data_IF_549193250422
#
_entry.id   IF_549193250422
#
_cell.length_a   1.000
_cell.length_b   1.000
_cell.length_c   1.000
_cell.angle_alpha   90.00
_cell.angle_beta   90.00
_cell.angle_gamma   90.00
#
_symmetry.space_group_name_H-M   'P 1'
#
loop_
_entity.id
_entity.type
_entity.pdbx_description
1 polymer ?
#
# COMPACT_ATOMS: atom_id res chain seq x y z
N UNK A 1 32.05 3.91 7.64
CA UNK A 1 30.65 3.68 7.18
C UNK A 1 30.66 2.05 6.91
N UNK A 2 29.71 1.56 7.65
CA UNK A 2 30.49 0.05 7.62
C UNK A 2 28.93 -0.39 6.94
N UNK A 3 28.66 -2.17 6.25
CA UNK A 3 28.21 -2.52 5.79
C UNK A 3 26.22 -2.30 6.19
N UNK A 4 26.33 -2.32 7.38
CA UNK A 4 25.53 -1.98 8.72
C UNK A 4 24.47 -0.69 8.12
N UNK A 5 25.42 0.50 8.14
CA UNK A 5 25.21 1.93 7.83
C UNK A 5 24.41 1.98 6.50
N UNK A 6 24.56 1.29 5.30
CA UNK A 6 24.58 1.23 4.08
C UNK A 6 23.16 0.26 3.96
N UNK A 7 23.08 -0.79 4.53
CA UNK A 7 22.17 -1.42 4.89
C UNK A 7 20.52 -0.67 4.94
N UNK A 8 20.80 -0.05 6.52
CA UNK A 8 20.39 1.23 6.97
C UNK A 8 19.59 1.82 5.76
N UNK A 9 20.55 2.73 5.20
CA UNK A 9 20.28 3.71 4.40
C UNK A 9 19.27 2.99 3.17
N UNK A 10 19.37 1.38 2.39
CA UNK A 10 19.11 0.96 1.65
C UNK A 10 17.64 0.82 2.14
N UNK A 11 16.94 0.32 3.22
CA UNK A 11 15.91 0.10 4.26
C UNK A 11 15.22 1.43 4.54
N UNK A 12 15.93 2.44 4.45
CA UNK A 12 15.03 4.15 4.95
C UNK A 12 14.35 4.58 3.52
N UNK A 13 15.14 4.66 2.10
CA UNK A 13 14.76 4.58 1.05
C UNK A 13 13.53 3.99 0.62
N UNK A 14 13.74 2.50 0.90
CA UNK A 14 12.50 1.63 0.61
C UNK A 14 11.55 1.76 1.26
N UNK A 15 11.52 2.19 2.46
CA UNK A 15 10.34 2.38 3.34
C UNK A 15 9.65 3.92 2.61
N UNK A 16 10.47 4.64 2.60
CA UNK A 16 10.16 5.92 2.18
C UNK A 16 9.26 5.88 0.48
N UNK A 17 9.98 4.99 -0.31
CA UNK A 17 9.09 4.87 -1.75
C UNK A 17 7.93 3.73 -1.21
N UNK A 18 7.82 3.15 -0.51
CA UNK A 18 6.68 2.10 -0.09
C UNK A 18 5.39 3.44 0.83
N UNK A 19 5.73 3.80 1.20
CA UNK A 19 4.89 4.66 2.02
C UNK A 19 4.49 6.01 0.86
N UNK A 20 5.45 6.24 -0.07
CA UNK A 20 4.70 7.21 -0.71
C UNK A 20 3.73 6.73 -1.74
N UNK A 21 4.08 5.60 -2.30
CA UNK A 21 3.07 4.27 -3.14
C UNK A 21 1.76 3.64 -2.56
N UNK A 22 2.07 3.76 -0.72
CA UNK A 22 0.72 3.50 -0.36
C UNK A 22 -0.11 4.94 0.32
N UNK A 23 0.34 5.90 0.33
CA UNK A 23 -0.32 7.03 -0.26
C UNK A 23 -1.21 7.74 -1.31
N UNK A 24 -0.20 7.32 -2.33
CA UNK A 24 -0.32 7.49 -3.61
C UNK A 24 -2.14 6.95 -4.03
N UNK A 25 -1.85 5.83 -4.14
CA UNK A 25 -2.74 4.44 -4.55
C UNK A 25 -4.27 4.88 -3.74
N UNK A 26 -3.87 5.19 -2.03
CA UNK A 26 -5.32 5.55 -1.13
C UNK A 26 -5.82 7.07 -1.65
N UNK A 27 -5.45 8.25 -1.82
CA UNK A 27 -5.05 9.21 -2.50
C UNK A 27 -6.41 9.48 -4.01
N UNK A 28 -6.28 8.12 -4.14
CA UNK A 28 -6.57 7.85 -5.48
C UNK A 28 -7.39 6.59 -5.71
N UNK A 29 -8.55 6.35 -4.57
CA UNK A 29 -9.56 5.46 -3.90
C UNK A 29 -10.79 6.51 -4.62
N UNK A 30 -12.01 5.82 -4.92
CA UNK A 30 -13.14 6.53 -5.06
C UNK A 30 -14.04 5.41 -4.73
N UNK A 31 -15.29 5.82 -3.49
CA UNK A 31 -16.49 6.05 -3.45
C UNK A 31 -17.57 6.73 -4.11
N UNK A 32 -18.59 5.50 -4.85
CA UNK A 32 -19.45 5.69 -5.01
C UNK A 32 -20.34 6.02 -4.22
N UNK A 33 -20.97 7.18 -4.57
CA UNK A 33 -21.88 8.58 -3.14
C UNK A 33 -23.29 8.47 -3.82
N UNK A 34 -23.27 8.29 -5.09
CA UNK A 34 -24.96 8.15 -5.96
C UNK A 34 -25.30 7.17 -5.69
N UNK A 35 -26.64 7.35 -6.74
CA UNK A 35 -27.73 5.90 -6.22
C UNK A 35 -27.01 4.91 -7.64
N UNK A 36 -28.01 4.09 -7.98
CA UNK A 36 -27.70 2.83 -9.02
C UNK A 36 -27.77 3.44 -10.55
N UNK A 37 -29.02 4.22 -10.51
CA UNK A 37 -29.21 5.08 -12.04
C UNK A 37 -28.03 5.82 -12.46
N UNK A 38 -27.71 6.96 -10.67
CA UNK A 38 -26.90 8.20 -11.24
C UNK A 38 -25.50 7.79 -10.48
N UNK A 39 -24.22 6.77 -10.84
CA UNK A 39 -23.59 6.93 -9.86
C UNK A 39 -22.89 8.55 -9.64
N UNK A 40 -22.13 8.73 -8.68
CA UNK A 40 -21.09 9.65 -8.47
C UNK A 40 -20.07 9.37 -7.57
N UNK A 41 -18.91 9.58 -8.26
CA UNK A 41 -17.78 8.94 -7.44
C UNK A 41 -16.95 10.21 -6.94
N UNK A 42 -16.63 9.94 -5.65
CA UNK A 42 -15.92 10.82 -4.84
C UNK A 42 -14.38 10.49 -4.00
N UNK A 43 -13.66 11.13 -4.07
CA UNK A 43 -12.49 10.58 -3.33
C UNK A 43 -13.25 9.84 -2.01
N UNK A 44 -12.12 8.70 -1.85
CA UNK A 44 -12.57 8.18 -0.55
C UNK A 44 -11.63 8.70 0.93
N UNK A 45 -10.62 9.60 0.70
CA UNK A 45 -9.84 10.01 1.29
C UNK A 45 -9.52 11.24 0.99
N UNK A 46 -9.26 12.47 2.02
CA UNK A 46 -8.45 13.32 1.50
C UNK A 46 -7.52 13.33 1.60
N UNK A 47 -6.03 14.14 1.22
CA UNK A 47 -4.96 14.39 1.49
C UNK A 47 -4.89 15.06 3.02
N UNK A 48 -5.60 15.58 4.01
CA UNK A 48 -5.27 15.37 4.89
C UNK A 48 -5.74 14.43 6.14
N UNK A 49 -6.55 13.89 5.87
CA UNK A 49 -6.98 12.42 6.19
C UNK A 49 -5.61 11.94 6.10
N UNK A 50 -5.01 11.24 4.98
CA UNK A 50 -3.79 10.39 4.76
C UNK A 50 -2.55 10.86 6.01
N UNK A 51 -2.62 11.90 5.84
CA UNK A 51 -1.24 12.63 6.23
C UNK A 51 -1.37 12.54 7.60
N UNK A 52 -2.50 12.55 8.43
CA UNK A 52 -3.54 12.85 10.01
C UNK A 52 -2.54 11.25 10.95
N UNK A 53 -1.70 11.88 11.73
CA UNK A 53 -1.01 10.95 12.80
C UNK A 53 -1.85 9.76 13.34
N UNK A 54 -1.90 8.44 13.22
CA UNK A 54 -2.92 7.27 13.44
C UNK A 54 -3.96 7.29 12.73
N UNK A 55 -4.16 8.22 11.34
CA UNK A 55 -4.88 7.32 10.58
C UNK A 55 -4.53 5.91 10.41
N UNK A 56 -5.52 5.26 10.03
CA UNK A 56 -5.22 4.45 9.28
C UNK A 56 -6.04 3.49 8.16
N UNK A 57 -5.54 3.53 6.62
CA UNK A 57 -6.55 2.94 5.31
C UNK A 57 -7.56 1.90 5.87
N UNK A 58 -8.68 1.88 5.68
CA UNK A 58 -9.43 0.46 6.05
C UNK A 58 -9.03 -0.14 4.49
N UNK A 59 -8.77 -1.33 5.34
CA UNK A 59 -8.68 -2.34 4.12
C UNK A 59 -9.79 -3.31 3.81
N UNK A 60 -10.64 -2.96 3.25
CA UNK A 60 -11.76 -3.98 2.82
C UNK A 60 -11.93 -5.70 2.37
N UNK A 61 -11.92 -6.42 3.47
CA UNK A 61 -11.95 -6.93 3.40
C UNK A 61 -12.62 -8.12 2.64
N UNK A 62 -13.35 -7.89 1.78
CA UNK A 62 -13.69 -8.08 0.75
C UNK A 62 -13.12 -8.07 -0.69
N UNK A 63 -12.09 -7.34 -0.94
CA UNK A 63 -11.54 -6.85 -2.04
C UNK A 63 -9.93 -7.19 -2.44
N UNK A 64 -9.42 -7.95 -1.14
CA UNK A 64 -8.45 -8.59 -1.24
C UNK A 64 -7.55 -9.87 -1.78
N UNK A 65 -7.68 -10.70 -2.50
CA UNK A 65 -7.17 -11.63 -2.75
C UNK A 65 -5.91 -11.33 -1.66
N UNK A 66 -5.54 -12.68 -0.67
CA UNK A 66 -4.66 -12.12 0.20
C UNK A 66 -3.34 -12.59 -0.89
N UNK A 67 -2.71 -11.36 -0.56
CA UNK A 67 -0.99 -11.30 -1.31
C UNK A 67 -0.23 -12.13 -0.12
N UNK A 68 0.05 -13.45 -0.74
CA UNK A 68 0.41 -14.45 -0.09
C UNK A 68 2.06 -14.15 0.69
N UNK A 69 1.76 -13.10 1.61
CA UNK A 69 2.76 -13.00 3.03
C UNK A 69 4.02 -14.03 3.60
N UNK A 70 3.62 -15.36 3.07
CA UNK A 70 4.42 -16.37 3.21
C UNK A 70 5.58 -15.90 2.34
N UNK A 71 6.72 -15.60 2.60
CA UNK A 71 8.51 -15.40 2.06
C UNK A 71 8.28 -16.93 1.76
N UNK A 72 7.93 -18.15 1.25
CA UNK A 72 8.02 -19.20 1.45
C UNK A 72 7.08 -19.89 -0.15
N UNK A 73 8.10 -18.67 -0.80
CA UNK A 73 7.72 -19.07 -2.41
C UNK A 73 8.75 -18.94 -3.74
N UNK A 74 10.23 -18.74 -2.88
CA UNK A 74 11.44 -18.93 -3.79
C UNK A 74 11.51 -20.53 -4.04
N UNK A 75 11.05 -21.39 -4.77
CA UNK A 75 11.13 -22.07 -5.83
C UNK A 75 12.50 -22.21 -6.85
N UNK A 76 13.42 -21.69 -5.92
CA UNK A 76 14.92 -22.29 -6.86
C UNK A 76 14.56 -23.64 -7.69
N UNK A 77 14.83 -23.51 -9.19
CA UNK A 77 14.64 -24.35 -9.94
C UNK A 77 16.47 -25.46 -9.83
N UNK A 78 16.44 -26.60 -8.72
CA UNK A 78 17.58 -26.92 -9.21
C UNK A 78 17.80 -27.45 -10.51
N UNK A 79 18.56 -26.65 -11.67
CA UNK A 79 19.24 -27.24 -12.20
C UNK A 79 19.76 -28.64 -12.35
N UNK A 80 19.32 -29.88 -12.67
CA UNK A 80 20.10 -31.18 -12.63
C UNK A 80 20.72 -31.39 -14.32
#
# INVERSE_FOLDING_TARGET
>A
MGIRDRWAAYMFDAAVVFFGNAIENAAQEQINVGGDEKPRYVAKYTLVQLLTPGFVIETDADEGDELPLSADGLLYDEVS
#
